data_IF_524826936135
#
_entry.id   IF_524826936135
#
_cell.length_a   1.000
_cell.length_b   1.000
_cell.length_c   1.000
_cell.angle_alpha   90.00
_cell.angle_beta   90.00
_cell.angle_gamma   90.00
#
_symmetry.space_group_name_H-M   'P 1'
#
loop_
_entity.id
_entity.type
_entity.pdbx_description
1 polymer ?
#
# COMPACT_ATOMS: atom_id res chain seq x y z
N UNK A 1 26.36 -12.67 6.76
CA UNK A 1 25.07 -12.41 7.77
C UNK A 1 25.00 -10.98 8.50
N UNK A 2 25.79 -9.56 8.34
CA UNK A 2 25.66 -8.34 8.73
C UNK A 2 24.45 -7.74 8.16
N UNK A 3 24.26 -8.48 6.55
CA UNK A 3 23.02 -7.94 5.74
C UNK A 3 21.86 -8.35 5.86
N UNK A 4 21.44 -9.55 5.96
CA UNK A 4 20.26 -10.34 6.42
C UNK A 4 19.76 -9.63 7.36
N UNK A 5 20.70 -9.63 8.75
CA UNK A 5 20.23 -8.56 9.96
C UNK A 5 19.62 -7.51 9.52
N UNK A 6 20.49 -6.77 8.74
CA UNK A 6 19.50 -5.44 8.65
C UNK A 6 18.32 -5.35 7.79
N UNK A 7 18.64 -6.30 6.88
CA UNK A 7 17.46 -6.48 6.06
C UNK A 7 15.99 -6.84 6.93
N UNK A 8 16.06 -7.48 7.64
CA UNK A 8 15.12 -8.05 8.82
C UNK A 8 14.94 -6.79 9.74
N UNK A 9 15.78 -6.28 10.47
CA UNK A 9 15.36 -5.12 10.66
C UNK A 9 14.74 -3.90 10.43
N UNK A 10 14.98 -3.38 9.10
CA UNK A 10 14.44 -2.92 7.97
C UNK A 10 12.72 -3.06 7.63
N UNK A 11 12.95 -4.56 8.04
CA UNK A 11 11.06 -5.29 7.30
C UNK A 11 10.30 -4.93 8.82
N UNK A 12 11.20 -5.48 9.94
CA UNK A 12 10.40 -4.83 10.78
C UNK A 12 9.85 -3.32 11.11
N UNK A 13 10.96 -2.71 10.80
CA UNK A 13 10.76 -0.89 10.78
C UNK A 13 9.57 -0.88 9.92
N UNK A 14 9.61 -1.39 8.71
CA UNK A 14 8.10 -1.04 7.71
C UNK A 14 7.20 -1.45 8.62
N UNK A 15 6.93 -2.46 8.74
CA UNK A 15 5.69 -3.37 9.41
C UNK A 15 5.12 -2.65 10.71
N UNK A 16 6.41 -2.28 11.51
CA UNK A 16 5.51 -1.48 12.95
C UNK A 16 5.11 -0.19 12.16
N UNK A 17 5.07 0.56 11.37
CA UNK A 17 4.83 2.21 10.76
C UNK A 17 3.46 1.63 10.17
N UNK A 18 3.18 0.24 9.22
CA UNK A 18 2.26 -0.22 8.77
C UNK A 18 1.34 -0.27 10.30
N UNK A 19 2.08 -0.93 10.82
CA UNK A 19 1.12 -2.05 12.51
C UNK A 19 0.30 -0.93 13.31
N UNK A 20 0.79 0.43 13.48
CA UNK A 20 0.74 1.38 14.39
C UNK A 20 0.15 2.60 13.98
N UNK A 21 -0.14 2.87 12.40
CA UNK A 21 -0.43 4.26 11.68
C UNK A 21 -1.99 4.14 12.15
N UNK A 22 -2.51 5.16 12.32
CA UNK A 22 -3.83 5.47 12.44
C UNK A 22 -4.87 5.34 10.98
N UNK A 23 -6.35 5.23 11.39
CA UNK A 23 -6.64 5.09 10.64
C UNK A 23 -7.32 6.41 9.51
N UNK A 24 -7.43 6.27 8.53
CA UNK A 24 -8.14 7.68 7.67
C UNK A 24 -9.25 7.33 6.88
N UNK A 25 -9.84 8.45 6.82
CA UNK A 25 -11.24 8.10 5.74
C UNK A 25 -10.98 8.67 4.11
N UNK A 26 -10.83 7.97 3.03
CA UNK A 26 -10.57 8.60 1.79
C UNK A 26 -11.65 7.70 1.06
N UNK A 27 -11.94 9.25 0.30
CA UNK A 27 -13.83 8.88 -0.17
C UNK A 27 -14.71 8.29 0.60
N UNK A 28 -14.89 8.68 1.85
CA UNK A 28 -15.60 7.85 2.91
C UNK A 28 -15.40 6.20 3.01
N UNK A 29 -13.88 5.69 2.84
CA UNK A 29 -13.93 4.45 3.33
C UNK A 29 -12.85 4.38 4.29
N UNK A 30 -12.89 4.08 5.44
CA UNK A 30 -11.77 3.55 6.69
C UNK A 30 -10.58 3.16 5.99
N UNK A 31 -9.24 3.07 6.21
CA UNK A 31 -8.18 2.36 6.13
C UNK A 31 -6.88 2.91 6.53
N UNK A 32 -5.90 2.15 6.84
CA UNK A 32 -4.87 2.67 7.32
C UNK A 32 -4.55 3.92 6.49
N UNK A 33 -3.38 4.71 7.37
CA UNK A 33 -3.38 5.96 6.79
C UNK A 33 -1.53 5.20 6.00
N UNK A 34 -1.09 4.64 6.46
CA UNK A 34 0.09 4.15 5.84
C UNK A 34 -0.03 2.83 5.31
N UNK A 35 0.45 2.41 3.88
CA UNK A 35 0.45 1.18 3.18
C UNK A 35 1.83 0.92 2.68
N UNK A 36 1.75 -0.32 2.22
CA UNK A 36 3.08 -0.86 1.79
C UNK A 36 2.48 -0.93 -0.01
N UNK A 37 3.16 -0.76 -1.14
CA UNK A 37 3.34 -1.21 -1.93
C UNK A 37 3.12 -2.90 -1.85
N UNK A 38 2.20 -3.68 -3.26
CA UNK A 38 1.84 -4.62 -2.76
C UNK A 38 2.96 -5.64 -3.42
N UNK A 39 4.01 -5.07 -4.32
CA UNK A 39 5.02 -5.46 -5.55
C UNK A 39 6.39 -5.37 -4.43
N UNK A 40 6.79 -3.95 -3.86
CA UNK A 40 7.89 -3.71 -3.42
C UNK A 40 8.55 -3.10 -2.03
N UNK A 41 6.87 -3.71 -1.18
CA UNK A 41 6.94 -2.84 -0.02
C UNK A 41 7.04 -1.43 0.63
N UNK A 42 7.71 -0.52 -0.46
CA UNK A 42 7.96 0.61 -0.33
C UNK A 42 6.64 1.47 0.05
N UNK A 43 6.84 2.24 1.36
CA UNK A 43 5.31 2.48 1.91
C UNK A 43 5.02 3.92 1.37
N UNK A 44 3.84 3.95 1.34
CA UNK A 44 2.84 4.78 0.50
C UNK A 44 2.17 5.57 1.49
N UNK A 45 2.04 7.37 1.32
CA UNK A 45 0.62 7.54 2.32
C UNK A 45 -0.52 8.20 0.95
N UNK A 46 -1.60 8.16 1.01
CA UNK A 46 -2.66 8.69 0.29
C UNK A 46 -2.99 10.38 0.57
N UNK A 47 -2.11 11.44 -0.17
CA UNK A 47 -2.30 12.83 0.42
C UNK A 47 -4.17 13.21 0.13
N UNK A 48 -4.38 13.19 -1.02
CA UNK A 48 -5.63 13.81 -1.95
C UNK A 48 -6.25 13.23 -2.81
N UNK A 49 -7.06 13.47 -3.36
CA UNK A 49 -7.60 13.43 -4.94
C UNK A 49 -7.75 12.58 -5.62
N UNK A 50 -6.91 11.06 -5.30
CA UNK A 50 -6.74 9.96 -6.26
C UNK A 50 -6.38 8.44 -5.15
N UNK A 51 -7.58 7.75 -5.64
CA UNK A 51 -6.72 6.25 -4.71
C UNK A 51 -5.65 5.45 -5.90
N UNK A 52 -5.36 5.97 -7.15
CA UNK A 52 -4.74 5.07 -7.93
C UNK A 52 -3.26 5.61 -7.78
N UNK A 53 -2.39 4.59 -7.44
CA UNK A 53 -1.33 4.87 -6.81
C UNK A 53 -0.23 4.68 -8.08
N UNK A 54 0.91 4.81 -8.57
CA UNK A 54 2.02 4.84 -9.18
C UNK A 54 3.20 4.48 -7.93
N UNK A 55 3.84 3.50 -8.11
CA UNK A 55 4.79 3.08 -7.33
C UNK A 55 6.00 3.83 -8.12
N UNK A 56 7.78 4.02 -7.44
CA UNK A 56 8.91 3.77 -8.34
C UNK A 56 9.18 2.49 -8.35
N UNK A 57 8.57 1.50 -8.82
CA UNK A 57 8.71 -0.29 -8.81
C UNK A 57 8.04 -0.31 -10.10
N UNK A 58 7.09 0.97 -10.83
CA UNK A 58 6.08 0.53 -11.54
C UNK A 58 4.69 -0.10 -11.30
N UNK A 59 4.74 -0.62 -10.15
CA UNK A 59 3.54 -1.04 -10.23
C UNK A 59 2.43 -0.11 -9.70
N UNK A 60 1.29 -0.54 -10.77
CA UNK A 60 0.05 0.19 -10.17
C UNK A 60 -0.44 -0.67 -9.69
N UNK A 61 -1.43 0.64 -8.39
CA UNK A 61 -2.54 -0.25 -7.65
C UNK A 61 -3.15 0.46 -6.70
N UNK A 62 -4.20 -0.03 -6.48
CA UNK A 62 -5.36 1.20 -5.75
C UNK A 62 -4.90 0.74 -3.86
N UNK A 63 -4.51 2.54 -3.69
CA UNK A 63 -4.35 2.64 -2.53
C UNK A 63 -5.53 2.15 -1.25
N UNK A 64 -6.45 1.98 -1.56
CA UNK A 64 -7.99 1.63 -0.76
C UNK A 64 -7.55 -0.14 -0.44
N UNK A 65 -7.62 -0.74 -1.67
CA UNK A 65 -8.21 -2.20 -1.54
C UNK A 65 -6.79 -3.14 -1.94
N UNK A 66 -5.71 -2.19 -2.00
CA UNK A 66 -4.27 -2.76 -2.59
C UNK A 66 -4.16 -3.75 -3.74
N UNK A 67 -4.97 -3.66 -4.49
CA UNK A 67 -5.20 -4.90 -5.71
C UNK A 67 -4.63 -3.85 -7.08
N UNK A 68 -3.66 -4.38 -7.40
CA UNK A 68 -2.67 -4.14 -8.62
C UNK A 68 -3.59 -3.71 -9.80
N UNK A 69 -3.46 -3.17 -10.74
CA UNK A 69 -3.77 -2.97 -11.67
C UNK A 69 -3.60 -4.32 -12.74
N UNK A 70 -4.34 -4.87 -13.84
CA UNK A 70 -3.98 -5.54 -15.02
C UNK A 70 -3.19 -4.87 -15.30
N UNK A 71 -2.37 -5.91 -16.79
CA UNK A 71 -1.61 -6.14 -17.74
C UNK A 71 -1.57 -4.70 -18.79
N UNK A 72 -2.79 -4.46 -18.81
CA UNK A 72 -3.53 -3.50 -19.38
C UNK A 72 -3.06 -1.95 -18.82
N UNK A 73 -3.06 -1.87 -17.07
CA UNK A 73 -2.70 -0.91 -16.47
C UNK A 73 -4.08 -0.40 -15.73
N UNK A 74 -5.53 -0.86 -16.09
CA UNK A 74 -6.64 -0.68 -16.18
C UNK A 74 -6.68 -1.42 -14.58
N UNK A 75 -7.58 -0.36 -13.30
CA UNK A 75 -7.59 -0.58 -12.27
C UNK A 75 -8.90 -1.18 -12.02
N UNK A 76 -9.39 -2.19 -11.55
CA UNK A 76 -10.56 -3.55 -11.39
C UNK A 76 -11.23 -2.48 -9.85
N UNK A 77 -11.08 -1.94 -9.49
CA UNK A 77 -11.92 -1.08 -8.27
C UNK A 77 -12.38 0.09 -8.13
N UNK A 78 -13.15 0.39 -9.80
CA UNK A 78 -13.64 1.74 -10.13
C UNK A 78 -13.04 2.66 -10.54
N UNK A 79 -13.48 4.03 -10.23
CA UNK A 79 -12.91 5.29 -11.16
C UNK A 79 -11.93 5.74 -9.61
N UNK A 80 -11.32 6.45 -10.30
CA UNK A 80 -9.91 7.15 -9.42
C UNK A 80 -10.82 7.41 -7.64
N UNK A 81 -12.20 8.48 -7.59
CA UNK A 81 -12.56 8.61 -6.35
C UNK A 81 -13.94 7.83 -6.37
N UNK A 82 -13.97 6.42 -6.57
CA UNK A 82 -15.34 5.87 -6.37
C UNK A 82 -14.26 4.48 -4.72
N UNK A 83 -15.69 4.43 -4.12
CA UNK A 83 -15.05 3.71 -3.15
C UNK A 83 -14.90 2.39 -3.52
N UNK A 84 -14.12 1.33 -2.64
CA UNK A 84 -13.76 -0.06 -2.81
C UNK A 84 -13.66 -0.37 -1.30
N UNK A 85 -13.90 -1.53 -1.44
CA UNK A 85 -13.83 -2.50 -0.23
C UNK A 85 -12.07 -2.55 0.36
N UNK A 86 -12.09 -2.06 1.62
CA UNK A 86 -10.44 -1.72 2.08
C UNK A 86 -9.90 -3.15 2.16
N UNK A 87 -8.88 -3.12 1.72
CA UNK A 87 -7.83 -3.98 1.96
C UNK A 87 -7.43 -4.31 3.19
N UNK A 88 -7.37 -5.47 4.26
CA UNK A 88 -6.88 -5.22 5.54
C UNK A 88 -5.14 -4.81 6.29
N UNK A 89 -5.04 -4.47 7.20
CA UNK A 89 -4.23 -4.04 7.65
C UNK A 89 -3.00 -5.00 6.91
N UNK A 90 -1.75 -4.73 6.29
CA UNK A 90 -1.22 -5.76 6.13
C UNK A 90 0.18 -5.65 7.53
N UNK A 91 0.24 -7.57 6.81
CA UNK A 91 0.82 -8.35 8.15
C UNK A 91 2.18 -8.75 7.86
N UNK A 92 2.52 -8.11 6.57
CA UNK A 92 3.68 -8.66 5.50
C UNK A 92 3.54 -7.68 4.68
N UNK A 93 5.37 -7.82 4.35
CA UNK A 93 5.54 -6.44 3.14
C UNK A 93 6.45 -7.52 2.35
N UNK A 94 6.49 -7.48 0.84
CA UNK A 94 7.31 -7.83 0.22
C UNK A 94 8.63 -6.89 -0.14
N UNK A 95 9.52 -8.08 -0.43
CA UNK A 95 10.72 -7.17 -0.81
C UNK A 95 12.39 -8.12 0.33
N UNK A 96 13.40 -8.44 -0.93
CA UNK A 96 13.95 -8.75 -0.21
C UNK A 96 15.60 -8.27 0.18
#
# INVERSE_FOLDING_TARGET
>A
MIAAILDALVRTQRLRLIKNCETKTVFGVECPAIRACPSCGMLIEHKEACKHMHCRCSQKFCFICLEKSDSGGQYQCGAWNATCTPAPRQTSVPGQ
#
